data_IF_841258981409
#
_entry.id   IF_841258981409
#
_cell.length_a   1.000
_cell.length_b   1.000
_cell.length_c   1.000
_cell.angle_alpha   90.00
_cell.angle_beta   90.00
_cell.angle_gamma   90.00
#
_symmetry.space_group_name_H-M   'P 1'
#
loop_
_entity.id
_entity.type
_entity.pdbx_description
1 polymer ?
#
# COMPACT_ATOMS: atom_id res chain seq x y z
N UNK A 1 -8.85 4.90 39.20
CA UNK A 1 -8.57 3.64 38.37
C UNK A 1 -9.28 3.92 37.44
N UNK A 2 -8.31 3.99 36.04
CA UNK A 2 -9.10 4.51 34.85
C UNK A 2 -9.49 2.69 34.32
N UNK A 3 -10.02 2.33 33.48
CA UNK A 3 -10.70 1.22 32.91
C UNK A 3 -9.40 0.43 32.10
N UNK A 4 -9.33 -0.39 32.11
CA UNK A 4 -8.16 -1.40 31.59
C UNK A 4 -8.82 -1.51 29.69
N UNK A 5 -9.99 -1.02 29.32
CA UNK A 5 -10.40 -0.72 28.02
C UNK A 5 -10.11 0.49 27.27
N UNK A 6 -9.06 1.49 28.03
CA UNK A 6 -8.59 2.87 27.47
C UNK A 6 -7.13 3.13 27.54
N UNK A 7 -6.20 1.91 27.46
CA UNK A 7 -4.53 1.94 27.87
C UNK A 7 -4.21 1.21 26.53
N UNK A 8 -5.07 0.76 25.50
CA UNK A 8 -3.94 0.45 24.35
C UNK A 8 -5.05 0.03 23.10
N UNK A 9 -5.18 0.83 22.17
CA UNK A 9 -5.79 0.46 20.73
C UNK A 9 -4.62 0.02 20.70
N UNK A 10 -4.31 -1.31 20.78
CA UNK A 10 -2.73 -1.72 20.44
C UNK A 10 -3.18 -1.64 19.02
N UNK A 11 -1.58 -0.83 18.65
CA UNK A 11 -1.68 -1.26 17.16
C UNK A 11 -1.00 -2.03 16.61
N UNK A 12 -1.52 -2.73 15.79
CA UNK A 12 -1.64 -3.85 15.53
C UNK A 12 -0.83 -3.84 13.85
N UNK A 13 0.41 -5.00 14.37
CA UNK A 13 1.54 -5.08 12.77
C UNK A 13 1.56 -6.23 12.88
N UNK A 14 1.54 -7.14 12.20
CA UNK A 14 2.10 -8.34 11.95
C UNK A 14 3.10 -8.28 10.17
N UNK A 15 3.87 -9.55 10.39
CA UNK A 15 4.64 -9.69 9.30
C UNK A 15 3.97 -11.01 8.60
N UNK A 16 3.98 -10.73 7.07
CA UNK A 16 3.63 -12.06 5.95
C UNK A 16 3.81 -11.72 4.97
N UNK A 17 4.06 -13.22 4.57
CA UNK A 17 4.85 -13.55 3.09
C UNK A 17 4.00 -12.89 2.36
N UNK A 18 3.68 -12.23 0.98
CA UNK A 18 2.73 -11.56 -0.20
C UNK A 18 3.00 -12.07 -1.30
N UNK A 19 4.31 -12.61 -1.21
CA UNK A 19 4.45 -13.98 -2.89
C UNK A 19 5.72 -14.80 -1.91
N UNK A 20 6.22 -15.73 -3.23
CA UNK A 20 7.22 -16.26 -2.82
C UNK A 20 8.72 -15.34 -2.41
N UNK A 21 8.66 -14.32 -2.55
CA UNK A 21 9.77 -13.37 -2.32
C UNK A 21 9.82 -12.46 -1.53
N UNK A 22 8.61 -11.49 -1.67
CA UNK A 22 8.73 -10.20 -0.91
C UNK A 22 8.08 -10.59 0.44
N UNK A 23 8.37 -9.64 1.41
CA UNK A 23 7.77 -9.87 2.74
C UNK A 23 6.94 -8.84 2.78
N UNK A 24 5.83 -8.42 3.82
CA UNK A 24 4.54 -7.55 4.04
C UNK A 24 4.42 -7.08 5.27
N UNK A 25 4.50 -6.37 5.63
CA UNK A 25 3.50 -5.67 7.20
C UNK A 25 1.84 -5.55 7.09
N UNK A 26 1.49 -6.39 7.26
CA UNK A 26 -0.27 -6.07 7.91
C UNK A 26 -0.58 -4.97 8.95
N UNK A 27 -1.30 -4.00 8.55
CA UNK A 27 -1.46 -3.03 9.69
C UNK A 27 -2.54 -2.17 9.93
N UNK A 28 -3.30 -2.04 10.56
CA UNK A 28 -4.65 -0.97 11.08
C UNK A 28 -4.52 0.44 10.55
N UNK A 29 -3.17 1.28 11.05
CA UNK A 29 -2.75 2.64 10.45
C UNK A 29 -1.74 2.43 10.17
N UNK A 30 -1.54 3.32 9.31
CA UNK A 30 -0.14 3.61 8.16
C UNK A 30 -0.53 5.53 8.54
N UNK A 31 0.69 6.35 9.69
CA UNK A 31 1.11 7.49 8.70
C UNK A 31 1.72 7.75 7.13
N UNK A 32 1.66 8.09 6.15
CA UNK A 32 2.05 8.00 4.88
C UNK A 32 3.29 8.66 5.25
N UNK A 33 3.99 9.48 6.12
CA UNK A 33 4.94 10.33 5.91
C UNK A 33 5.73 9.20 6.42
N UNK A 34 5.32 8.11 6.95
CA UNK A 34 6.35 6.99 7.18
C UNK A 34 6.85 5.95 6.36
N UNK A 35 5.83 5.98 5.41
CA UNK A 35 6.46 5.26 4.24
C UNK A 35 7.94 5.16 3.55
N UNK A 36 8.33 6.44 3.83
CA UNK A 36 9.66 6.13 3.50
C UNK A 36 10.84 6.85 4.49
N UNK A 37 10.58 6.57 6.20
CA UNK A 37 11.33 6.70 6.85
C UNK A 37 11.90 5.64 7.78
N UNK A 38 12.83 6.13 8.52
CA UNK A 38 13.16 5.25 9.18
C UNK A 38 12.71 3.79 9.57
N UNK A 39 11.64 3.93 10.04
CA UNK A 39 10.36 2.87 10.64
C UNK A 39 9.88 2.08 9.62
N UNK A 40 9.94 2.33 8.37
CA UNK A 40 9.14 1.12 7.38
C UNK A 40 10.46 1.52 6.07
N UNK A 41 11.63 2.08 6.70
CA UNK A 41 12.81 1.52 5.43
C UNK A 41 12.85 0.52 4.61
N UNK A 42 12.57 0.59 3.43
CA UNK A 42 12.65 -0.75 2.30
C UNK A 42 11.11 -1.30 2.13
N UNK A 43 9.80 -0.74 2.62
CA UNK A 43 9.28 -0.61 2.44
C UNK A 43 8.59 0.40 1.09
N UNK A 44 8.74 0.07 0.11
CA UNK A 44 8.54 1.06 -1.06
C UNK A 44 6.92 0.90 -1.98
N UNK A 45 6.24 -0.42 -1.04
CA UNK A 45 4.90 -0.40 -2.13
C UNK A 45 3.94 -0.28 -0.68
N UNK A 46 2.90 0.50 -0.47
CA UNK A 46 1.72 0.22 0.55
C UNK A 46 0.36 -0.37 -0.41
N UNK A 47 -0.32 -1.72 0.07
CA UNK A 47 -1.31 -1.98 -0.84
C UNK A 47 -2.53 -1.35 0.48
N UNK A 48 -3.66 -1.48 -0.13
CA UNK A 48 -5.06 -1.05 0.94
C UNK A 48 -5.86 -2.00 0.14
N UNK A 49 -7.17 -2.85 0.79
CA UNK A 49 -8.33 -2.79 0.29
C UNK A 49 -9.11 -1.86 0.43
N UNK A 50 -10.41 -1.92 0.01
CA UNK A 50 -11.56 -1.26 0.71
C UNK A 50 -12.35 -2.11 0.83
N UNK A 51 -13.91 -2.23 1.31
CA UNK A 51 -14.59 -3.24 1.67
C UNK A 51 -15.54 -2.81 0.73
N UNK A 52 -15.61 -2.45 -0.23
CA UNK A 52 -15.74 -2.37 -1.99
C UNK A 52 -15.11 -3.70 -2.38
N UNK A 53 -14.53 -3.99 -2.28
CA UNK A 53 -13.40 -5.23 -2.66
C UNK A 53 -12.43 -4.27 -3.82
N UNK A 54 -12.17 -3.30 -3.69
CA UNK A 54 -11.26 -2.73 -4.55
C UNK A 54 -10.09 -2.91 -3.98
N UNK A 55 -8.90 -2.50 -4.59
CA UNK A 55 -7.38 -2.75 -4.01
C UNK A 55 -7.13 -1.54 -4.51
N UNK A 56 -6.02 -0.56 -4.05
CA UNK A 56 -5.46 0.41 -4.15
C UNK A 56 -3.45 0.37 -4.05
N UNK A 57 -2.67 0.73 -4.94
CA UNK A 57 -1.47 0.84 -4.45
C UNK A 57 -0.84 2.55 -4.21
N UNK A 58 -0.18 2.94 -3.04
CA UNK A 58 0.53 3.48 -2.93
C UNK A 58 2.10 3.41 -3.37
N UNK A 59 2.70 4.28 -4.38
CA UNK A 59 3.78 3.82 -3.98
C UNK A 59 4.84 4.54 -5.11
N UNK A 60 6.46 4.95 -4.82
CA UNK A 60 6.88 5.82 -5.34
C UNK A 60 7.02 5.68 -7.17
N UNK A 61 6.77 6.97 -7.64
CA UNK A 61 7.08 6.70 -9.26
C UNK A 61 8.84 6.57 -9.35
N UNK A 62 8.98 5.38 -10.40
CA UNK A 62 10.25 5.80 -10.78
C UNK A 62 10.91 7.08 -11.23
N UNK A 63 11.91 7.57 -11.11
CA UNK A 63 12.32 8.59 -11.83
C UNK A 63 12.90 8.21 -13.27
N UNK A 64 12.02 9.03 -14.67
CA UNK A 64 11.86 8.51 -15.77
C UNK A 64 13.35 8.61 -16.44
N UNK A 65 13.32 7.63 -17.68
CA UNK A 65 14.62 7.04 -18.11
C UNK A 65 15.72 8.04 -18.81
N UNK A 66 15.26 9.39 -18.92
CA UNK A 66 15.96 11.02 -19.10
C UNK A 66 16.54 11.67 -17.59
N UNK A 67 15.84 11.05 -16.51
CA UNK A 67 16.94 11.90 -15.26
C UNK A 67 16.11 13.34 -15.00
N UNK A 68 15.09 13.44 -15.53
CA UNK A 68 13.90 15.00 -15.04
C UNK A 68 13.49 14.90 -14.00
N UNK A 69 13.73 14.17 -12.81
CA UNK A 69 13.32 13.97 -11.60
C UNK A 69 13.76 15.62 -11.19
N UNK A 70 13.10 17.01 -11.69
CA UNK A 70 13.09 17.98 -10.98
C UNK A 70 12.71 18.00 -9.44
N UNK A 71 14.01 17.69 -8.35
CA UNK A 71 13.33 17.68 -7.03
C UNK A 71 12.98 16.97 -6.35
N UNK A 72 11.42 16.58 -6.55
CA UNK A 72 10.41 15.79 -6.21
C UNK A 72 10.15 14.39 -5.99
N UNK A 73 10.16 13.77 -5.13
CA UNK A 73 9.87 12.30 -5.10
C UNK A 73 8.33 12.63 -5.18
N UNK A 74 7.83 12.05 -6.35
CA UNK A 74 6.74 11.91 -6.91
C UNK A 74 5.70 10.86 -6.00
N UNK A 75 4.67 10.68 -5.57
CA UNK A 75 4.40 10.02 -4.26
C UNK A 75 3.11 9.34 -5.52
N UNK A 76 2.47 8.10 -5.81
CA UNK A 76 1.33 7.97 -6.44
C UNK A 76 0.39 6.87 -5.85
N UNK A 77 -0.55 7.24 -6.24
CA UNK A 77 -2.22 6.25 -5.56
C UNK A 77 -3.02 5.64 -6.83
N UNK A 78 -2.46 4.17 -7.34
CA UNK A 78 -3.32 3.26 -8.57
C UNK A 78 -4.21 2.76 -7.75
N UNK A 79 -5.16 3.09 -8.65
CA UNK A 79 -6.72 2.19 -8.31
C UNK A 79 -6.79 0.95 -8.77
N UNK A 80 -7.00 -0.16 -8.22
CA UNK A 80 -7.33 -1.14 -9.05
C UNK A 80 -8.04 -1.78 -10.14
N UNK A 81 -9.45 -1.48 -9.65
CA UNK A 81 -10.47 -1.09 -10.52
C UNK A 81 -10.86 -0.32 -11.94
N UNK A 82 -10.10 0.79 -12.04
CA UNK A 82 -9.63 1.18 -13.01
C UNK A 82 -8.67 1.59 -13.85
N UNK A 83 -7.62 0.36 -13.69
CA UNK A 83 -6.58 -0.09 -14.15
C UNK A 83 -7.08 -1.73 -14.63
N UNK A 84 -7.86 -2.14 -14.42
CA UNK A 84 -8.53 -3.29 -15.26
C UNK A 84 -8.24 -3.63 -16.51
N UNK A 85 -8.10 -4.63 -17.27
CA UNK A 85 -7.46 -4.76 -18.47
C UNK A 85 -6.54 -3.86 -18.94
N UNK A 86 -5.15 -3.48 -18.12
CA UNK A 86 -4.29 -3.02 -18.54
C UNK A 86 -2.94 -3.63 -19.16
N UNK A 87 -2.90 -3.11 -19.97
CA UNK A 87 -1.53 -3.85 -21.23
C UNK A 87 -0.64 -3.14 -21.00
N UNK A 88 0.63 -3.83 -20.53
CA UNK A 88 2.07 -2.94 -20.28
C UNK A 88 2.37 -2.28 -21.25
N UNK A 89 2.06 -0.72 -20.82
CA UNK A 89 2.35 0.43 -21.93
C UNK A 89 0.99 1.74 -22.49
N UNK A 90 0.21 1.74 -21.59
CA UNK A 90 -0.20 2.73 -21.38
C UNK A 90 -0.69 3.38 -20.17
N UNK A 91 -0.57 5.39 -20.09
CA UNK A 91 -1.17 5.79 -18.71
C UNK A 91 -1.90 5.05 -17.71
N UNK A 92 -1.22 4.88 -16.69
CA UNK A 92 -1.69 4.31 -15.16
C UNK A 92 -2.89 5.28 -14.86
N UNK A 93 -4.21 5.17 -14.68
CA UNK A 93 -4.59 5.83 -13.99
C UNK A 93 -5.47 5.67 -12.41
N UNK A 94 -4.71 7.12 -12.04
CA UNK A 94 -4.12 7.19 -10.37
C UNK A 94 -4.73 8.36 -10.30
N UNK A 95 -3.53 9.17 -9.14
CA UNK A 95 -3.67 10.35 -8.78
C UNK A 95 -2.26 10.43 -8.12
N UNK A 96 -1.89 11.64 -8.37
CA UNK A 96 -0.58 12.15 -7.43
C UNK A 96 -0.92 12.34 -5.95
N UNK A 97 -0.26 12.22 -4.82
CA UNK A 97 0.35 12.24 -3.36
C UNK A 97 1.08 13.51 -3.61
N UNK A 98 -0.04 14.83 -2.95
CA UNK A 98 0.71 16.10 -2.57
C UNK A 98 1.48 15.22 -1.45
N UNK A 99 2.96 16.36 -1.24
CA UNK A 99 3.93 16.92 -0.15
C UNK A 99 3.10 16.87 1.34
N UNK A 100 1.72 17.43 1.14
CA UNK A 100 0.86 17.77 2.37
C UNK A 100 0.21 16.59 2.64
N UNK A 101 -0.34 15.51 1.31
CA UNK A 101 -0.77 14.23 1.84
C UNK A 101 -0.28 13.25 2.36
N UNK A 102 1.34 13.32 2.26
CA UNK A 102 2.45 12.41 3.06
C UNK A 102 2.41 13.03 4.31
N UNK A 103 2.24 14.33 4.37
CA UNK A 103 3.05 14.75 5.63
C UNK A 103 1.23 14.80 6.94
N UNK A 104 0.60 14.81 6.24
CA UNK A 104 -0.44 14.90 7.15
C UNK A 104 -1.52 13.50 7.52
N UNK A 105 -1.74 12.73 6.44
CA UNK A 105 -2.63 11.80 6.38
C UNK A 105 -2.42 10.55 6.51
N UNK A 106 -3.41 10.20 7.36
CA UNK A 106 -3.03 8.52 7.81
C UNK A 106 -4.08 7.71 6.88
N UNK A 107 -3.40 6.47 6.37
CA UNK A 107 -4.58 5.45 6.37
C UNK A 107 -4.78 4.53 7.23
N UNK A 108 -5.83 4.25 7.70
CA UNK A 108 -7.01 3.72 8.57
C UNK A 108 -7.50 3.01 8.29
N UNK A 109 -7.69 1.51 8.91
CA UNK A 109 -9.05 0.44 8.55
C UNK A 109 -9.79 1.13 9.51
N UNK A 110 -10.96 0.77 8.84
CA UNK A 110 -12.28 1.30 9.27
C UNK A 110 -12.67 2.86 8.55
N UNK A 111 -12.08 3.52 7.93
CA UNK A 111 -12.19 5.31 7.63
C UNK A 111 -11.74 4.77 6.04
N UNK A 112 -12.93 5.78 5.37
CA UNK A 112 -12.30 6.19 3.84
C UNK A 112 -10.79 6.69 4.11
N UNK A 113 -10.34 6.41 2.58
CA UNK A 113 -8.70 6.91 2.55
C UNK A 113 -9.40 8.64 1.68
N UNK A 114 -8.78 9.16 1.97
CA UNK A 114 -8.59 10.64 0.60
C UNK A 114 -7.83 10.90 -0.29
N UNK A 115 -7.24 11.01 -1.42
CA UNK A 115 -6.38 11.43 -1.77
C UNK A 115 -6.64 12.34 -3.26
N UNK A 116 -5.40 13.11 -3.45
CA UNK A 116 -5.46 13.93 -5.08
C UNK A 116 -6.54 14.83 -4.68
N UNK A 117 -7.40 15.59 -5.86
CA UNK A 117 -8.36 16.57 -5.68
C UNK A 117 -9.58 16.28 -4.94
N UNK A 118 -9.14 15.51 -3.84
CA UNK A 118 -11.05 15.44 -2.79
C UNK A 118 -11.51 13.91 -3.28
N UNK A 119 -10.51 13.11 -3.97
CA UNK A 119 -11.06 11.74 -4.35
C UNK A 119 -11.18 10.86 -2.78
N UNK A 120 -12.44 9.96 -2.32
CA UNK A 120 -12.64 9.37 -1.28
C UNK A 120 -12.38 8.06 -1.71
N UNK A 121 -12.34 7.04 -0.86
CA UNK A 121 -12.47 5.35 -1.02
C UNK A 121 -13.58 4.80 -0.33
N UNK A 122 -14.12 3.89 -0.85
CA UNK A 122 -15.07 3.46 1.05
C UNK A 122 -14.01 2.82 1.80
N UNK A 123 -14.68 2.53 3.05
CA UNK A 123 -13.75 1.99 4.29
C UNK A 123 -12.90 1.34 4.02
N UNK A 124 -11.35 1.75 4.45
CA UNK A 124 -10.48 0.89 4.42
C UNK A 124 -10.80 -0.61 5.02
N UNK A 125 -10.54 -1.44 4.25
CA UNK A 125 -10.73 -3.03 5.43
C UNK A 125 -9.59 -3.49 5.76
N UNK A 126 -8.13 -3.14 4.80
CA UNK A 126 -6.97 -4.27 5.35
C UNK A 126 -5.58 -2.82 4.60
N UNK A 127 -4.42 -2.70 5.00
CA UNK A 127 -3.65 -2.34 4.70
C UNK A 127 -1.73 -2.95 4.58
N UNK A 128 -1.40 -3.69 3.94
CA UNK A 128 0.04 -3.97 3.45
C UNK A 128 0.68 -2.86 2.96
N UNK A 129 2.12 -3.06 3.70
CA UNK A 129 3.14 -2.12 3.22
C UNK A 129 3.68 -3.53 2.46
N UNK A 130 4.51 -3.42 1.45
CA UNK A 130 5.38 -4.49 0.95
C UNK A 130 6.61 -4.04 0.61
N UNK A 131 7.47 -4.61 0.93
CA UNK A 131 9.10 -4.81 0.69
C UNK A 131 9.72 -5.45 -0.61
N UNK A 132 10.06 -4.15 -1.47
CA UNK A 132 10.46 -4.61 -2.91
C UNK A 132 11.84 -5.24 -2.88
N UNK A 133 12.54 -5.61 -1.84
CA UNK A 133 14.16 -5.84 -2.33
C UNK A 133 13.83 -7.14 -1.30
N UNK A 134 12.80 -8.00 -0.75
CA UNK A 134 13.31 -9.09 -0.18
C UNK A 134 13.22 -10.61 -1.20
N UNK A 135 15.21 -11.14 -1.20
CA UNK A 135 15.12 -12.32 -1.79
C UNK A 135 16.05 -13.05 -1.06
N UNK A 136 15.99 -14.12 -0.42
CA UNK A 136 16.78 -15.04 0.03
C UNK A 136 16.89 -15.18 1.79
N UNK A 137 15.69 -14.39 2.51
CA UNK A 137 15.21 -15.34 3.84
C UNK A 137 13.96 -16.47 3.67
N UNK A 138 14.28 -16.91 4.80
CA UNK A 138 13.01 -18.24 4.87
C UNK A 138 11.89 -17.14 5.44
N UNK A 139 11.37 -17.06 4.82
CA UNK A 139 10.16 -16.15 4.43
C UNK A 139 8.95 -16.73 5.87
N UNK A 140 9.09 -18.17 5.46
CA UNK A 140 7.94 -18.67 6.36
C UNK A 140 8.54 -18.77 8.37
N UNK A 141 9.80 -18.83 8.17
CA UNK A 141 10.39 -18.46 9.43
C UNK A 141 9.61 -16.59 10.03
N UNK A 142 10.19 -15.74 8.90
CA UNK A 142 9.94 -14.78 9.33
C UNK A 142 8.64 -14.16 9.30
N UNK A 143 7.56 -14.68 9.21
CA UNK A 143 6.52 -14.69 9.05
C UNK A 143 5.23 -16.02 9.96
N UNK A 144 6.24 -16.77 10.69
CA UNK A 144 5.34 -17.99 11.38
C UNK A 144 4.35 -18.51 10.35
N UNK A 145 4.88 -18.56 8.88
CA UNK A 145 4.00 -19.18 7.85
C UNK A 145 2.69 -18.35 7.17
N UNK A 146 2.61 -17.38 7.49
CA UNK A 146 1.47 -16.13 7.41
C UNK A 146 1.61 -15.66 6.42
N UNK A 147 0.74 -15.82 5.35
CA UNK A 147 0.55 -15.11 3.92
C UNK A 147 -0.61 -14.17 3.41
N UNK A 148 -0.42 -13.37 2.98
CA UNK A 148 -1.65 -12.21 2.24
C UNK A 148 -1.35 -12.27 1.13
N UNK A 149 -2.45 -12.00 0.24
CA UNK A 149 -2.77 -12.67 -1.44
C UNK A 149 -2.43 -10.90 -1.98
N UNK A 150 -2.96 -10.01 -1.28
CA UNK A 150 -3.02 -8.91 -1.89
C UNK A 150 -2.32 -8.04 -3.02
N UNK A 151 -1.43 -8.55 -3.45
CA UNK A 151 -0.54 -8.34 -4.16
C UNK A 151 -0.98 -8.92 -5.44
N UNK A 152 -1.42 -10.76 -5.33
CA UNK A 152 -2.00 -11.49 -6.45
C UNK A 152 -3.04 -11.12 -6.79
N UNK A 153 -3.91 -10.36 -5.80
CA UNK A 153 -5.55 -10.13 -6.13
C UNK A 153 -5.39 -8.75 -6.93
N UNK A 154 -4.41 -7.55 -6.61
CA UNK A 154 -4.54 -6.59 -7.36
C UNK A 154 -3.62 -6.85 -8.49
N UNK A 155 -3.34 -8.17 -8.67
CA UNK A 155 -2.30 -8.32 -9.88
C UNK A 155 -3.69 -8.83 -11.10
N UNK A 156 -4.28 -9.46 -10.59
CA UNK A 156 -5.29 -10.45 -11.31
C UNK A 156 -6.46 -9.33 -11.29
N UNK A 157 -6.62 -8.31 -10.52
CA UNK A 157 -7.51 -7.39 -10.74
C UNK A 157 -7.16 -6.71 -11.98
N UNK A 158 -6.17 -6.25 -12.18
CA UNK A 158 -5.62 -5.10 -13.44
C UNK A 158 -5.06 -5.71 -14.49
N UNK A 159 -5.08 -7.40 -14.53
CA UNK A 159 -5.24 -8.39 -15.22
C UNK A 159 -6.74 -7.69 -16.87
N UNK A 160 -6.24 -8.19 -17.82
CA UNK A 160 -7.40 -8.45 -18.77
C UNK A 160 -8.16 -9.54 -18.25
N UNK A 161 -9.73 -9.27 -17.81
CA UNK A 161 -10.25 -11.00 -17.90
C UNK A 161 -10.80 -11.49 -19.59
N UNK A 162 -10.28 -13.01 -18.99
CA UNK A 162 -10.76 -13.44 -20.48
C UNK A 162 -12.24 -13.61 -20.23
N UNK A 163 -12.71 -13.43 -21.45
CA UNK A 163 -14.06 -13.63 -21.75
C UNK A 163 -14.43 -15.04 -22.26
#
# INVERSE_FOLDING_TARGET
MRSPEKREQEHFERRVAVDEKHLGIETDELLLEKINSHFYKGFKKTYFRTASGNIYLIQEMAPDEKGTASGDIDWFVINGKENAGWERGKKINGDFLTEEDLKNRYLRVGEPFMYGDGLNTSEVSEIVLVDEQTRRGNLEELTQGRTNTITKDFVEMTQPQKK
#
